data_IF_388222607421
#
_entry.id   IF_388222607421
#
_cell.length_a   1.000
_cell.length_b   1.000
_cell.length_c   1.000
_cell.angle_alpha   90.00
_cell.angle_beta   90.00
_cell.angle_gamma   90.00
#
_symmetry.space_group_name_H-M   'P 1'
#
loop_
_entity.id
_entity.type
_entity.pdbx_description
1 polymer ?
#
# COMPACT_ATOMS: atom_id res chain seq x y z
N UNK A 1 14.06 4.46 -0.51
CA UNK A 1 13.45 4.65 -1.72
C UNK A 1 11.80 5.45 -1.72
N UNK A 2 11.68 6.89 -2.22
CA UNK A 2 10.55 8.16 -1.58
C UNK A 2 9.19 6.67 -1.90
N UNK A 3 8.45 6.75 -0.93
CA UNK A 3 6.91 6.35 -1.06
C UNK A 3 5.92 7.62 -2.75
N UNK A 4 5.00 6.56 -2.94
CA UNK A 4 4.32 7.44 -4.09
C UNK A 4 3.03 7.56 -3.64
N UNK A 5 2.08 8.66 -4.31
CA UNK A 5 0.90 8.48 -3.92
C UNK A 5 0.30 7.10 -4.17
N UNK A 6 -0.53 7.18 -3.20
CA UNK A 6 -1.51 5.51 -2.95
C UNK A 6 -2.60 5.78 -4.05
N UNK A 7 -3.00 6.37 -4.93
CA UNK A 7 -3.68 6.36 -5.62
C UNK A 7 -3.39 5.96 -7.40
N UNK A 8 -1.78 5.83 -7.27
CA UNK A 8 -1.09 5.69 -7.84
C UNK A 8 -0.62 4.19 -7.77
N UNK A 9 -1.08 3.54 -6.72
CA UNK A 9 -0.51 2.10 -6.19
C UNK A 9 -1.37 1.23 -6.95
N UNK A 10 -0.61 0.23 -7.43
CA UNK A 10 -2.14 -1.22 -7.74
C UNK A 10 -1.65 -2.02 -6.49
N UNK A 11 -2.45 -2.89 -5.77
CA UNK A 11 -2.14 -3.34 -4.96
C UNK A 11 -3.10 -4.43 -5.54
N UNK A 12 -2.32 -5.93 -5.36
CA UNK A 12 -3.16 -7.22 -5.35
C UNK A 12 -2.80 -8.14 -3.97
N UNK A 13 -4.31 -7.96 -3.35
CA UNK A 13 -3.95 -9.04 -2.18
C UNK A 13 -3.73 -10.64 -2.50
N UNK A 14 -3.15 -11.26 -1.75
CA UNK A 14 -2.53 -12.77 -2.03
C UNK A 14 -2.93 -13.30 -0.32
N UNK A 15 -3.54 -14.19 -0.30
CA UNK A 15 -3.95 -15.17 0.84
C UNK A 15 -3.12 -16.19 1.01
N UNK A 16 -1.77 -15.80 1.93
CA UNK A 16 -0.90 -17.08 2.12
C UNK A 16 -0.95 -17.81 3.44
N UNK A 17 -1.95 -17.27 4.35
CA UNK A 17 -1.98 -17.46 5.92
C UNK A 17 -3.02 -18.49 6.04
N UNK A 18 -3.73 -19.02 4.68
CA UNK A 18 -5.22 -19.71 4.63
C UNK A 18 -6.42 -19.55 5.37
N UNK A 19 -6.31 -18.16 6.54
CA UNK A 19 -7.58 -18.03 7.04
C UNK A 19 -8.47 -17.49 5.67
N UNK A 20 -9.86 -17.88 5.69
CA UNK A 20 -10.57 -17.53 5.03
C UNK A 20 -11.15 -15.91 5.09
N UNK A 21 -11.02 -15.37 3.88
CA UNK A 21 -11.88 -14.12 3.69
C UNK A 21 -10.45 -13.08 4.12
N UNK A 22 -9.53 -12.98 4.53
CA UNK A 22 -8.31 -12.60 5.02
C UNK A 22 -7.85 -11.19 3.93
N UNK A 23 -7.89 -11.59 2.59
CA UNK A 23 -6.98 -11.21 1.63
C UNK A 23 -8.39 -10.07 1.14
N UNK A 24 -9.44 -10.68 0.80
CA UNK A 24 -10.59 -9.76 0.72
C UNK A 24 -11.35 -8.48 1.67
N UNK A 25 -10.65 -9.06 3.12
CA UNK A 25 -10.95 -7.69 4.25
C UNK A 25 -9.21 -6.88 3.64
N UNK A 26 -8.72 -7.35 3.87
CA UNK A 26 -7.13 -6.49 3.34
C UNK A 26 -6.93 -5.65 2.15
N UNK A 27 -7.59 -6.28 1.49
CA UNK A 27 -7.83 -5.53 0.20
C UNK A 27 -8.73 -4.22 -0.10
N UNK A 28 -10.40 -4.19 0.79
CA UNK A 28 -10.71 -3.50 1.13
C UNK A 28 -10.15 -2.07 2.24
N UNK A 29 -9.13 -2.63 3.09
CA UNK A 29 -8.74 -2.09 4.05
C UNK A 29 -8.06 -1.07 2.91
N UNK A 30 -7.38 -1.31 1.83
CA UNK A 30 -6.00 -0.75 1.01
C UNK A 30 -7.35 0.04 0.28
N UNK A 31 -8.26 -0.32 -0.17
CA UNK A 31 -9.09 1.00 -0.62
C UNK A 31 -9.92 1.99 0.06
N UNK A 32 -9.97 1.53 1.03
CA UNK A 32 -10.45 2.54 2.00
C UNK A 32 -8.89 4.08 2.36
N UNK A 33 -8.05 3.33 1.86
CA UNK A 33 -6.88 4.32 2.11
C UNK A 33 -6.42 4.64 0.76
N UNK A 34 -7.19 4.64 -0.48
CA UNK A 34 -6.88 5.28 -1.43
C UNK A 34 -5.96 4.68 -2.81
N UNK A 35 -6.00 3.44 -2.20
CA UNK A 35 -4.88 2.31 -3.27
C UNK A 35 -5.82 1.50 -4.47
N UNK A 36 -4.93 1.67 -5.30
CA UNK A 36 -5.89 0.94 -6.51
C UNK A 36 -5.85 -0.87 -6.20
N UNK A 37 -6.83 -1.16 -7.21
CA UNK A 37 -6.50 -2.64 -6.97
C UNK A 37 -6.35 -2.99 -8.53
N UNK A 38 -4.99 -3.70 -8.59
CA UNK A 38 -4.27 -4.17 -9.63
C UNK A 38 -5.09 -5.62 -9.99
N UNK A 39 -6.09 -6.92 -8.76
CA UNK A 39 -6.39 -7.93 -9.19
C UNK A 39 -7.08 -8.05 -8.27
N UNK A 40 -8.40 -8.45 -8.38
CA UNK A 40 -9.39 -9.23 -7.11
C UNK A 40 -8.29 -10.50 -6.13
N UNK A 41 -8.41 -10.30 -4.65
CA UNK A 41 -7.88 -11.20 -4.09
C UNK A 41 -8.04 -12.05 -4.59
N UNK A 42 -7.26 -13.35 -3.86
CA UNK A 42 -6.74 -14.77 -4.04
C UNK A 42 -5.69 -15.50 -3.51
N UNK A 43 -6.05 -16.76 -3.29
CA UNK A 43 -4.68 -17.15 -2.89
C UNK A 43 -3.35 -17.15 -3.58
N UNK A 44 -2.45 -17.24 -2.70
CA UNK A 44 -0.90 -16.97 -2.95
C UNK A 44 -0.71 -18.66 -3.42
N UNK A 45 -0.40 -18.61 -4.71
CA UNK A 45 0.41 -19.36 -5.71
C UNK A 45 1.34 -20.38 -5.02
N UNK A 46 2.05 -19.33 -4.33
CA UNK A 46 3.58 -19.59 -3.69
C UNK A 46 3.30 -20.24 -2.21
N UNK A 47 1.97 -20.29 -1.37
CA UNK A 47 2.07 -21.05 -0.62
C UNK A 47 0.96 -21.38 -0.42
N UNK A 48 0.44 -22.13 -1.69
CA UNK A 48 -0.77 -23.10 -1.87
C UNK A 48 -2.04 -23.23 -0.34
N UNK A 49 -1.17 -24.01 0.30
CA UNK A 49 -1.95 -24.17 1.61
C UNK A 49 -1.70 -23.36 2.72
N UNK A 50 -1.53 -22.42 2.21
CA UNK A 50 -2.19 -21.24 3.30
C UNK A 50 -1.01 -21.05 4.52
N UNK A 51 0.05 -21.83 4.12
CA UNK A 51 1.70 -21.87 5.44
C UNK A 51 2.62 -20.90 5.18
N UNK A 52 2.42 -19.77 5.22
CA UNK A 52 3.56 -18.65 5.10
C UNK A 52 3.60 -18.22 6.56
N UNK A 53 4.56 -18.59 7.47
CA UNK A 53 4.69 -18.39 8.55
C UNK A 53 5.14 -16.86 9.28
N UNK A 54 5.41 -15.95 8.41
CA UNK A 54 5.56 -14.61 8.36
C UNK A 54 3.95 -13.54 8.64
N UNK A 55 4.16 -12.24 9.05
CA UNK A 55 3.43 -11.55 8.92
C UNK A 55 2.88 -11.21 7.32
N UNK A 56 3.55 -11.36 6.20
CA UNK A 56 3.50 -10.75 5.07
C UNK A 56 4.79 -10.58 4.07
N UNK A 57 4.28 -10.82 2.85
CA UNK A 57 5.23 -10.35 1.82
C UNK A 57 5.47 -9.22 1.09
N UNK A 58 5.64 -8.11 0.48
CA UNK A 58 5.36 -7.13 -0.12
C UNK A 58 6.22 -7.79 -1.71
N UNK A 59 5.77 -8.40 -2.38
CA UNK A 59 6.14 -8.74 -3.95
C UNK A 59 6.11 -7.32 -4.87
N UNK A 60 7.53 -7.28 -5.63
CA UNK A 60 7.42 -5.85 -6.52
C UNK A 60 8.45 -6.30 -7.53
N UNK A 61 8.40 -5.52 -8.75
CA UNK A 61 8.82 -5.06 -9.33
C UNK A 61 10.51 -4.12 -9.70
N UNK A 62 11.00 -3.89 -10.19
CA UNK A 62 11.70 -2.54 -10.67
C UNK A 62 10.64 -1.17 -10.47
N UNK A 63 10.23 -1.34 -11.52
CA UNK A 63 9.03 -0.59 -11.80
C UNK A 63 8.14 -0.04 -10.39
N UNK A 64 8.53 -0.96 -9.54
CA UNK A 64 7.25 -0.86 -8.07
C UNK A 64 7.67 -0.09 -7.08
N UNK A 65 8.57 -0.43 -7.01
CA UNK A 65 10.16 0.18 -6.00
C UNK A 65 9.00 1.84 -4.93
N UNK A 66 9.04 2.29 -6.27
CA UNK A 66 8.04 3.18 -5.02
C UNK A 66 6.49 3.17 -4.06
N UNK A 67 6.13 2.17 -5.07
CA UNK A 67 4.91 1.32 -5.30
C UNK A 67 4.71 0.60 -3.55
N UNK A 68 5.90 -0.05 -3.34
CA UNK A 68 6.06 -0.34 -2.35
C UNK A 68 6.53 -0.17 -1.09
N UNK A 69 7.41 0.57 -1.52
CA UNK A 69 7.54 1.94 -0.43
C UNK A 69 6.21 2.31 0.44
N UNK A 70 4.97 2.79 -0.57
CA UNK A 70 3.96 3.34 0.14
C UNK A 70 3.18 1.79 0.58
N UNK A 71 3.32 0.92 0.16
CA UNK A 71 2.51 0.07 0.75
C UNK A 71 3.41 -0.34 1.93
N UNK A 72 4.52 -0.90 2.47
CA UNK A 72 5.39 -0.72 3.69
C UNK A 72 5.08 0.20 4.57
N UNK A 73 4.37 1.37 4.28
CA UNK A 73 3.93 2.23 5.39
C UNK A 73 2.99 1.55 6.46
N UNK A 74 2.08 0.63 5.55
CA UNK A 74 0.27 0.25 6.36
C UNK A 74 0.83 -1.38 6.69
N UNK A 75 1.96 -1.70 5.93
CA UNK A 75 2.77 -3.32 6.56
C UNK A 75 3.91 -3.25 6.99
N UNK A 76 4.12 -2.38 7.86
CA UNK A 76 6.38 -2.13 8.17
C UNK A 76 6.65 -3.92 9.01
N UNK A 77 6.21 -4.82 9.04
CA UNK A 77 6.38 -5.33 9.15
C UNK A 77 6.65 -6.92 8.06
N UNK A 78 6.19 -6.55 6.35
CA UNK A 78 6.17 -7.65 6.02
C UNK A 78 7.32 -7.57 4.90
N UNK A 79 7.79 -8.48 4.87
CA UNK A 79 8.76 -8.38 4.03
C UNK A 79 8.87 -7.85 2.33
N UNK A 80 10.14 -7.32 2.34
CA UNK A 80 10.19 -6.79 0.81
C UNK A 80 10.80 -8.03 0.27
N UNK A 81 10.15 -8.14 -0.77
CA UNK A 81 10.43 -8.93 -2.15
C UNK A 81 10.64 -8.98 -3.46
N UNK A 82 12.03 -8.46 -3.85
CA UNK A 82 12.05 -7.62 -5.42
C UNK A 82 11.81 -9.03 -6.16
N UNK A 83 11.45 -9.16 -7.42
CA UNK A 83 11.03 -10.31 -8.24
C UNK A 83 11.64 -9.62 -9.96
N UNK A 84 11.11 -10.38 -10.34
CA UNK A 84 11.57 -10.04 -12.04
C UNK A 84 10.33 -9.25 -12.67
N UNK A 85 9.23 -9.14 -12.27
CA UNK A 85 7.74 -8.29 -13.16
C UNK A 85 8.37 -7.32 -13.60
N UNK A 86 7.70 -6.88 -15.14
CA UNK A 86 8.48 -5.71 -15.69
C UNK A 86 7.23 -4.66 -15.31
N UNK A 87 5.82 -4.77 -14.63
CA UNK A 87 5.31 -3.55 -14.08
C UNK A 87 5.73 -3.12 -12.97
N UNK A 88 4.75 -2.09 -12.71
CA UNK A 88 4.31 -1.52 -11.35
C UNK A 88 3.80 -1.69 -10.52
N UNK A 89 2.69 -2.89 -10.58
CA UNK A 89 2.26 -3.55 -9.52
C UNK A 89 2.64 -4.44 -8.26
N UNK A 90 1.81 -4.73 -7.24
CA UNK A 90 2.65 -4.73 -5.88
C UNK A 90 1.60 -5.62 -5.40
N UNK A 91 2.37 -7.12 -5.03
CA UNK A 91 1.40 -7.91 -4.47
C UNK A 91 1.94 -8.23 -2.84
N UNK A 92 0.68 -8.01 -2.28
CA UNK A 92 0.26 -8.02 -0.63
C UNK A 92 0.44 -9.98 -0.49
N UNK A 93 1.06 -10.63 0.07
CA UNK A 93 0.33 -12.04 0.85
C UNK A 93 0.56 -11.78 1.82
N UNK A 94 -0.93 -12.22 2.54
CA UNK A 94 -0.90 -11.94 3.94
C UNK A 94 -0.77 -13.63 4.20
N UNK A 95 0.21 -13.64 5.55
CA UNK A 95 0.59 -15.05 6.00
C UNK A 95 -0.19 -14.90 7.29
N UNK A 96 0.43 -16.16 7.98
CA UNK A 96 -0.95 -16.93 9.21
C UNK A 96 -0.39 -15.95 10.51
N UNK A 97 0.49 -15.07 10.55
CA UNK A 97 0.73 -14.03 11.47
C UNK A 97 0.31 -12.53 11.50
N UNK A 98 -0.87 -12.51 10.01
CA UNK A 98 -0.69 -11.08 10.04
C UNK A 98 -1.81 -10.67 10.81
N UNK A 99 -1.95 -9.31 11.00
CA UNK A 99 -2.89 -8.83 11.94
C UNK A 99 -3.67 -7.94 10.83
N UNK A 100 -4.24 -7.23 11.76
CA UNK A 100 -5.32 -5.77 10.28
C UNK A 100 -4.43 -4.65 9.95
N UNK A 101 -4.80 -3.91 8.95
CA UNK A 101 -4.15 -3.11 9.05
C UNK A 101 -4.50 -1.81 9.68
N UNK A 102 -3.65 -1.49 10.53
CA UNK A 102 -4.11 -0.46 11.38
C UNK A 102 -2.78 0.50 11.74
N UNK A 103 -3.28 1.49 10.92
CA UNK A 103 -1.60 2.21 10.71
C UNK A 103 -1.95 3.30 11.79
N UNK A 104 -0.76 3.89 12.34
CA UNK A 104 -0.78 4.95 13.45
C UNK A 104 -0.95 6.33 12.96
N UNK A 105 -0.71 7.24 13.71
CA UNK A 105 -0.97 8.68 13.22
C UNK A 105 0.14 9.28 12.15
N UNK A 106 1.21 8.59 12.33
CA UNK A 106 2.88 9.02 11.44
C UNK A 106 2.34 8.91 10.25
N UNK A 107 1.77 7.23 9.98
CA UNK A 107 1.43 6.49 8.70
C UNK A 107 0.44 7.71 8.08
N UNK A 108 -0.83 7.66 8.60
CA UNK A 108 -1.89 8.70 8.12
C UNK A 108 -1.32 10.16 7.59
N UNK A 109 -0.16 10.75 8.40
CA UNK A 109 0.25 11.97 8.09
C UNK A 109 0.68 11.58 7.06
N UNK A 110 1.62 10.89 7.10
CA UNK A 110 2.48 10.51 5.73
C UNK A 110 1.95 10.27 4.25
N UNK A 111 0.64 9.29 4.29
CA UNK A 111 -0.34 9.34 3.08
C UNK A 111 -0.98 10.68 2.94
N UNK A 112 -1.36 11.21 3.75
CA UNK A 112 -2.15 12.46 3.64
C UNK A 112 -0.96 13.36 2.58
N UNK A 113 -0.24 13.20 3.06
CA UNK A 113 1.04 14.48 2.19
C UNK A 113 1.09 13.63 1.10
N UNK A 114 1.27 12.57 1.12
CA UNK A 114 1.21 12.16 -0.57
C UNK A 114 0.28 12.47 -1.70
N UNK A 115 -1.06 12.80 -0.68
CA UNK A 115 -2.36 12.95 -1.67
C UNK A 115 -3.07 11.99 -1.69
N UNK A 116 -2.48 11.17 -1.06
CA UNK A 116 -3.56 10.05 -0.83
C UNK A 116 -4.99 9.86 0.04
N UNK A 117 -5.23 11.47 0.56
CA UNK A 117 -6.36 11.90 1.56
C UNK A 117 -7.79 11.75 1.08
N UNK A 118 -7.72 11.55 -0.46
CA UNK A 118 -9.33 11.28 -0.91
C UNK A 118 -10.50 10.68 0.14
N UNK A 119 -10.21 9.91 1.45
CA UNK A 119 -10.72 8.78 2.38
C UNK A 119 -10.95 10.05 3.45
N UNK A 120 -12.27 10.66 3.86
CA UNK A 120 -13.01 11.53 4.39
C UNK A 120 -12.61 12.45 4.19
N UNK A 121 -12.44 12.88 2.97
CA UNK A 121 -12.33 14.08 3.08
C UNK A 121 -13.55 14.37 1.55
N UNK A 122 -14.81 15.56 1.51
CA UNK A 122 -15.14 15.73 0.71
C UNK A 122 -14.72 15.69 -0.17
N UNK A 123 -14.67 15.44 -1.74
CA UNK A 123 -14.00 16.35 -2.49
C UNK A 123 -14.18 17.99 -2.49
N UNK A 124 -13.74 18.41 -1.36
CA UNK A 124 -14.10 19.48 -1.89
C UNK A 124 -13.72 20.66 -3.03
N UNK A 125 -14.99 21.09 -3.31
CA UNK A 125 -14.74 21.80 -4.77
C UNK A 125 -13.20 22.44 -4.49
N UNK A 126 -12.50 22.21 -4.25
CA UNK A 126 -10.88 22.79 -4.57
C UNK A 126 -11.25 22.51 -6.42
N UNK A 127 -11.45 23.82 -6.53
CA UNK A 127 -11.84 24.14 -7.97
C UNK A 127 -10.86 23.09 -9.11
N UNK A 128 -11.62 22.32 -9.08
CA UNK A 128 -11.28 21.67 -10.64
C UNK A 128 -10.07 22.87 -11.24
N UNK A 129 -9.12 22.82 -11.63
CA UNK A 129 -8.39 23.50 -12.91
C UNK A 129 -9.66 24.27 -13.39
N UNK A 130 -9.38 25.13 -13.57
CA UNK A 130 -10.51 25.86 -14.95
C UNK A 130 -9.81 25.36 -16.33
N UNK A 131 -10.77 24.82 -17.00
CA UNK A 131 -9.82 24.01 -18.26
C UNK A 131 -8.94 24.37 -18.94
N UNK A 132 -7.58 24.40 -18.81
CA UNK A 132 -6.62 24.49 -19.08
C UNK A 132 -5.29 23.26 -18.84
N UNK A 133 -4.32 23.65 -19.11
CA UNK A 133 -3.67 22.25 -19.39
C UNK A 133 -3.01 22.24 -17.60
N UNK A 134 -3.26 20.97 -16.89
CA UNK A 134 -2.81 20.72 -15.58
C UNK A 134 -1.18 20.71 -15.13
N UNK A 135 -1.32 21.54 -14.74
CA UNK A 135 0.47 21.41 -14.21
C UNK A 135 0.70 19.77 -14.02
N UNK A 136 1.62 20.01 -14.15
CA UNK A 136 2.64 18.42 -14.07
C UNK A 136 2.36 18.38 -12.62
N UNK A 137 2.09 17.04 -12.21
CA UNK A 137 1.78 16.71 -10.37
C UNK A 137 3.27 17.22 -9.92
N UNK A 138 3.09 18.34 -9.19
CA UNK A 138 4.07 18.51 -8.19
C UNK A 138 4.69 17.14 -7.74
N UNK A 139 5.95 17.00 -7.79
CA UNK A 139 6.89 15.88 -6.67
C UNK A 139 6.02 15.84 -5.46
N UNK A 140 4.85 15.03 -5.05
CA UNK A 140 4.65 14.86 -3.71
C UNK A 140 5.60 14.58 -2.65
N UNK A 141 6.44 15.41 -2.21
CA UNK A 141 7.26 15.08 -0.90
C UNK A 141 6.44 14.98 0.50
N UNK A 142 6.62 13.97 0.89
CA UNK A 142 6.59 13.62 2.57
C UNK A 142 7.52 14.46 3.14
N UNK A 143 6.81 14.59 4.37
CA UNK A 143 8.27 15.73 5.43
C UNK A 143 8.87 14.87 5.84
N UNK A 144 10.34 15.09 5.74
CA UNK A 144 11.55 13.30 6.18
C UNK A 144 11.16 13.50 7.47
N UNK A 145 10.72 14.55 8.60
CA UNK A 145 10.24 13.99 9.77
C UNK A 145 9.12 12.70 10.33
N UNK A 146 7.96 13.33 9.50
CA UNK A 146 6.74 12.63 9.25
C UNK A 146 7.48 11.20 8.83
N UNK A 147 7.56 10.89 7.76
CA UNK A 147 8.50 9.85 7.21
C UNK A 147 9.07 8.79 8.05
N UNK A 148 10.09 9.66 8.55
CA UNK A 148 10.69 8.61 9.80
C UNK A 148 9.90 8.12 11.02
N UNK A 149 8.89 9.04 10.99
CA UNK A 149 8.06 8.38 12.24
C UNK A 149 7.21 7.49 11.96
N UNK A 150 7.28 7.49 10.46
CA UNK A 150 6.07 6.64 9.70
C UNK A 150 6.82 5.30 9.70
N UNK A 151 7.62 5.03 9.78
CA UNK A 151 9.16 4.08 9.39
C UNK A 151 9.27 3.59 10.65
N UNK A 152 9.10 3.79 11.74
CA UNK A 152 9.59 3.51 13.72
C UNK A 152 8.62 2.41 13.77
N UNK A 153 7.74 2.37 12.53
CA UNK A 153 6.76 0.85 13.68
C UNK A 153 7.71 -0.27 14.09
N UNK A 154 6.88 -0.38 15.45
CA UNK A 154 7.83 -1.86 15.91
C UNK A 154 6.46 -2.84 15.75
N UNK A 155 7.37 -3.42 14.77
CA UNK A 155 7.17 -4.81 14.64
C UNK A 155 6.70 -5.87 15.67
N UNK A 156 5.54 -5.98 16.40
CA UNK A 156 5.61 -7.02 17.51
C UNK A 156 5.09 -8.60 16.83
#
# INVERSE_FOLDING_TARGET
VPPVPPSTVKVRVLNAGGQRGQANLEAAQFGDFGFAQAAPPTNDTFFPDGDMVCTGQVRFGQAGLGAASTVALLVPCAELVRDARGDDTVDLAVGTTFGDVNPGRAVRDALDQLGGSGWGRPASGSAAPAAGKAPPPARVVVDPATLAAAREATCR
#
